data_IF_134690262559
#
_entry.id   IF_134690262559
#
_cell.length_a   1.000
_cell.length_b   1.000
_cell.length_c   1.000
_cell.angle_alpha   90.00
_cell.angle_beta   90.00
_cell.angle_gamma   90.00
#
_symmetry.space_group_name_H-M   'P 1'
#
loop_
_entity.id
_entity.type
_entity.pdbx_description
1 polymer ?
#
# COMPACT_ATOMS: atom_id res chain seq x y z
N UNK A 1 18.24 -7.85 21.80
CA UNK A 1 17.50 -7.88 20.74
C UNK A 1 18.33 -7.46 19.85
N UNK A 2 17.91 -7.91 18.59
CA UNK A 2 18.50 -7.56 17.45
C UNK A 2 18.43 -6.42 16.93
N UNK A 3 17.31 -5.93 17.10
CA UNK A 3 16.62 -4.36 17.12
C UNK A 3 17.86 -3.30 17.46
N UNK A 4 18.78 -3.31 18.12
CA UNK A 4 19.75 -2.11 18.86
C UNK A 4 20.62 -1.94 17.23
N UNK A 5 20.92 -3.46 16.57
CA UNK A 5 21.94 -2.79 15.75
C UNK A 5 21.05 -2.72 14.31
N UNK A 6 19.77 -2.91 14.12
CA UNK A 6 19.06 -2.15 13.16
C UNK A 6 18.60 -0.83 13.19
N UNK A 7 18.52 -0.28 14.86
CA UNK A 7 18.85 1.12 14.50
C UNK A 7 19.67 1.88 14.10
N UNK A 8 20.70 1.36 14.37
CA UNK A 8 22.18 1.66 13.95
C UNK A 8 22.51 1.81 12.07
N UNK A 9 21.59 0.68 11.55
CA UNK A 9 21.62 1.14 10.24
C UNK A 9 20.32 1.54 9.71
N UNK A 10 19.02 1.74 10.42
CA UNK A 10 18.32 3.00 10.13
C UNK A 10 19.06 4.15 10.14
N UNK A 11 20.14 4.52 10.92
CA UNK A 11 20.52 6.07 10.73
C UNK A 11 20.87 6.36 9.33
N UNK A 12 21.74 5.48 9.10
CA UNK A 12 22.39 5.16 7.61
C UNK A 12 21.19 5.53 6.63
N UNK A 13 20.18 4.83 6.47
CA UNK A 13 18.91 5.02 5.78
C UNK A 13 18.30 6.40 6.02
N UNK A 14 18.47 6.70 6.83
CA UNK A 14 17.68 8.53 6.88
C UNK A 14 18.43 9.34 5.84
N UNK A 15 19.39 8.84 5.76
CA UNK A 15 20.34 9.98 4.30
C UNK A 15 19.97 9.76 3.07
N UNK A 16 18.87 8.42 3.00
CA UNK A 16 17.79 8.73 1.68
C UNK A 16 16.87 9.37 1.59
N UNK A 17 16.96 10.43 1.43
CA UNK A 17 15.59 11.20 1.17
C UNK A 17 14.43 10.52 -0.12
N UNK A 18 13.38 10.77 0.34
CA UNK A 18 12.33 10.12 -0.54
C UNK A 18 11.89 8.53 -0.41
N UNK A 19 12.55 8.25 0.63
CA UNK A 19 12.14 6.87 0.34
C UNK A 19 11.66 6.18 1.48
N UNK A 20 10.58 6.11 1.95
CA UNK A 20 9.95 5.65 2.59
C UNK A 20 10.12 4.02 2.94
N UNK A 21 9.91 3.43 4.26
CA UNK A 21 10.41 2.34 4.33
C UNK A 21 9.07 1.43 4.07
N UNK A 22 9.31 0.03 3.78
CA UNK A 22 7.88 -0.52 3.21
C UNK A 22 6.69 -0.42 4.09
N UNK A 23 7.09 -0.77 5.51
CA UNK A 23 6.48 -1.02 6.55
C UNK A 23 5.34 0.54 6.27
N UNK A 24 5.65 1.34 5.76
CA UNK A 24 4.87 2.47 5.85
C UNK A 24 3.69 2.23 4.55
N UNK A 25 4.06 1.18 3.67
CA UNK A 25 2.88 1.10 2.82
C UNK A 25 2.00 -0.03 3.51
N UNK A 26 2.27 -0.80 3.79
CA UNK A 26 1.24 -2.15 4.74
C UNK A 26 0.68 -1.63 5.52
N UNK A 27 -0.66 -2.32 5.04
CA UNK A 27 -2.06 -1.50 5.89
C UNK A 27 -2.90 -1.52 5.13
N UNK A 28 -4.00 -0.35 5.59
CA UNK A 28 -5.24 -0.74 4.62
C UNK A 28 -5.43 0.83 3.57
N UNK A 29 -6.01 1.23 2.97
CA UNK A 29 -5.95 2.76 2.09
C UNK A 29 -6.64 2.34 1.22
N UNK A 30 -7.75 3.89 1.77
CA UNK A 30 -9.01 3.75 0.99
C UNK A 30 -9.22 4.98 0.28
N UNK A 31 -9.91 5.00 -0.96
CA UNK A 31 -10.08 6.51 -2.08
C UNK A 31 -10.78 7.10 -1.07
N UNK A 32 -9.74 8.21 -1.35
CA UNK A 32 -10.69 9.86 -0.42
C UNK A 32 -11.83 10.40 -0.89
N UNK A 33 -11.46 10.38 -2.44
CA UNK A 33 -12.70 11.26 -3.57
C UNK A 33 -14.15 10.30 -3.23
N UNK A 34 -14.26 9.39 -2.65
CA UNK A 34 -15.71 8.32 -3.29
C UNK A 34 -16.44 7.91 -2.07
N UNK A 35 -17.71 8.05 -1.95
CA UNK A 35 -18.51 7.67 -1.05
C UNK A 35 -18.61 6.24 -1.32
N UNK A 36 -18.09 5.48 -2.17
CA UNK A 36 -18.46 4.00 -2.37
C UNK A 36 -16.94 3.48 -1.74
N UNK A 37 -17.28 2.55 -1.05
CA UNK A 37 -15.78 2.35 -0.32
C UNK A 37 -15.01 1.27 -1.34
N UNK A 38 -13.76 2.16 -1.19
CA UNK A 38 -12.82 1.30 -2.20
C UNK A 38 -11.64 1.42 -1.80
N UNK A 39 -10.70 0.21 -1.28
CA UNK A 39 -9.44 -0.43 -0.49
C UNK A 39 -8.56 -0.98 -1.33
N UNK A 40 -7.57 -0.32 -1.07
CA UNK A 40 -6.26 -1.21 -1.30
C UNK A 40 -5.72 -1.42 -0.06
N UNK A 41 -5.16 -2.90 0.07
CA UNK A 41 -4.63 -3.64 1.04
C UNK A 41 -3.22 -3.86 0.79
N UNK A 42 -2.45 -3.33 0.99
CA UNK A 42 -1.14 -3.79 1.05
C UNK A 42 -0.46 -4.97 1.92
N UNK A 43 0.16 -5.79 2.19
CA UNK A 43 0.51 -6.80 2.87
C UNK A 43 1.41 -7.80 2.45
N UNK A 44 2.24 -7.99 3.41
CA UNK A 44 3.11 -9.46 3.56
C UNK A 44 2.81 -10.87 3.02
N UNK A 45 2.98 -11.36 2.46
CA UNK A 45 2.80 -12.77 1.73
C UNK A 45 4.14 -13.50 1.97
N UNK A 46 4.54 -14.11 2.49
CA UNK A 46 5.76 -14.97 3.00
C UNK A 46 6.73 -14.01 2.41
N UNK A 47 7.12 -14.52 1.23
CA UNK A 47 8.88 -13.24 1.67
C UNK A 47 8.43 -11.90 -0.06
N UNK A 48 7.19 -11.74 -0.20
CA UNK A 48 6.47 -11.31 -1.75
C UNK A 48 5.22 -10.19 -0.34
N UNK A 49 5.43 -9.41 -1.52
CA UNK A 49 4.12 -8.29 -0.84
C UNK A 49 3.12 -8.58 -2.25
N UNK A 50 2.05 -8.09 -1.55
CA UNK A 50 0.86 -8.44 -2.70
C UNK A 50 -0.37 -7.25 -2.59
N UNK A 51 -0.95 -6.71 -3.14
CA UNK A 51 -1.98 -5.70 -3.21
C UNK A 51 -3.11 -6.48 -3.29
N UNK A 52 -3.81 -6.02 -3.07
CA UNK A 52 -5.32 -6.38 -2.88
C UNK A 52 -6.51 -5.33 -2.82
N UNK A 53 -7.19 -5.31 -3.75
CA UNK A 53 -7.95 -4.22 -4.07
C UNK A 53 -9.84 -4.38 -3.89
N UNK A 54 -10.35 -4.30 -3.02
CA UNK A 54 -11.24 -4.20 -2.72
C UNK A 54 -12.53 -3.28 -3.61
N UNK A 55 -13.69 -3.63 -4.13
CA UNK A 55 -14.37 -2.28 -4.35
C UNK A 55 -15.82 -2.75 -4.41
N UNK A 56 -16.66 -2.18 -3.77
CA UNK A 56 -18.26 -2.43 -3.64
C UNK A 56 -19.08 -2.02 -4.93
N UNK A 57 -19.59 -3.64 -5.50
CA UNK A 57 -20.75 -2.93 -6.91
C UNK A 57 -21.77 -2.18 -6.22
N UNK A 58 -22.13 -1.13 -6.46
CA UNK A 58 -23.38 -0.50 -5.85
C UNK A 58 -24.58 -1.06 -6.11
N UNK A 59 -24.60 -2.09 -7.31
CA UNK A 59 -25.92 -2.28 -7.89
C UNK A 59 -25.71 -3.77 -7.15
N UNK A 60 -25.37 -4.35 -7.03
CA UNK A 60 -25.36 -5.64 -6.08
C UNK A 60 -24.78 -5.64 -4.75
N UNK A 61 -24.38 -4.83 -4.23
CA UNK A 61 -23.77 -4.60 -3.04
C UNK A 61 -23.17 -5.22 -2.77
N UNK A 62 -21.82 -6.37 -3.49
CA UNK A 62 -21.09 -6.60 -3.07
C UNK A 62 -19.98 -6.08 -3.12
N UNK A 63 -18.78 -6.59 -2.98
CA UNK A 63 -17.22 -6.41 -2.45
C UNK A 63 -16.37 -7.65 -3.47
N UNK A 64 -16.11 -6.77 -4.30
CA UNK A 64 -14.65 -7.36 -5.07
C UNK A 64 -13.81 -7.44 -4.86
N UNK A 65 -12.87 -8.81 -4.85
CA UNK A 65 -11.49 -8.73 -4.28
C UNK A 65 -10.72 -9.28 -5.67
N UNK A 66 -9.47 -8.21 -6.01
CA UNK A 66 -8.36 -8.28 -6.63
C UNK A 66 -7.51 -8.61 -6.50
N UNK A 67 -6.10 -9.50 -6.58
CA UNK A 67 -5.36 -9.54 -6.18
C UNK A 67 -4.06 -9.58 -7.58
N UNK A 68 -3.49 -8.84 -6.59
CA UNK A 68 -2.00 -8.24 -7.55
C UNK A 68 -0.79 -8.62 -7.36
N UNK A 69 0.41 -9.13 -7.84
CA UNK A 69 1.49 -9.56 -7.12
C UNK A 69 2.56 -8.00 -7.30
N UNK A 70 2.96 -8.15 -5.91
CA UNK A 70 3.45 -6.72 -5.64
C UNK A 70 5.09 -6.62 -5.34
N UNK A 71 5.85 -6.03 -5.28
CA UNK A 71 7.59 -5.59 -4.73
C UNK A 71 8.13 -4.66 -4.04
N UNK A 72 8.50 -4.15 -3.25
CA UNK A 72 9.00 -2.95 -2.93
C UNK A 72 10.74 -2.88 -3.36
N UNK A 73 10.74 -1.60 -3.41
CA UNK A 73 12.89 -1.42 -4.10
C UNK A 73 12.99 -0.24 -4.40
N UNK A 74 13.71 0.44 -3.69
CA UNK A 74 14.07 2.17 -3.67
C UNK A 74 12.81 3.03 -3.25
N UNK A 75 12.22 2.25 -2.24
CA UNK A 75 11.05 3.26 -1.70
C UNK A 75 10.20 3.18 -2.21
N UNK A 76 9.54 2.05 -3.32
CA UNK A 76 8.27 2.07 -4.20
C UNK A 76 7.83 1.02 -4.28
N UNK A 77 6.22 0.49 -4.10
CA UNK A 77 6.37 -0.50 -4.68
C UNK A 77 5.61 -0.49 -5.45
N UNK A 78 5.97 -1.83 -6.18
CA UNK A 78 5.80 -1.75 -7.46
C UNK A 78 4.92 -2.98 -8.08
N UNK A 79 3.35 -2.40 -8.39
CA UNK A 79 2.01 -3.57 -8.50
C UNK A 79 2.35 -4.21 -9.65
N UNK A 80 1.92 -5.08 -10.05
CA UNK A 80 1.93 -5.73 -10.87
C UNK A 80 0.20 -5.54 -11.21
N UNK A 81 -0.30 -4.41 -11.76
CA UNK A 81 -1.86 -4.56 -11.61
C UNK A 81 -2.40 -4.42 -13.20
N UNK A 82 -1.90 -4.84 -14.38
CA UNK A 82 -2.27 -4.51 -15.70
C UNK A 82 -2.86 -3.29 -16.00
N UNK A 83 -4.03 -3.70 -16.51
CA UNK A 83 -4.66 -2.45 -17.05
C UNK A 83 -5.10 -1.24 -15.97
N UNK A 84 -5.02 -1.51 -14.79
CA UNK A 84 -5.23 -0.97 -13.40
C UNK A 84 -4.55 -0.52 -13.07
N UNK A 85 -4.24 1.03 -13.20
CA UNK A 85 -2.82 1.60 -12.79
C UNK A 85 -2.98 1.80 -11.25
N UNK A 86 -2.40 0.92 -10.12
CA UNK A 86 -2.14 1.15 -8.75
C UNK A 86 -0.55 1.44 -8.81
N UNK A 87 -0.23 2.62 -8.49
CA UNK A 87 1.35 3.23 -8.11
C UNK A 87 1.33 3.39 -6.35
N UNK A 88 1.84 3.16 -6.02
CA UNK A 88 3.15 2.92 -4.45
C UNK A 88 4.21 3.35 -4.44
N UNK A 89 3.95 4.55 -4.28
CA UNK A 89 5.35 5.55 -4.03
C UNK A 89 5.89 6.21 -3.01
N UNK A 90 6.99 6.34 -2.87
CA UNK A 90 7.32 7.25 -1.48
C UNK A 90 7.54 8.75 -2.19
N UNK A 91 7.06 9.96 -1.80
CA UNK A 91 7.17 11.22 -2.38
C UNK A 91 7.20 12.12 -0.72
N UNK A 92 9.01 12.55 -1.11
CA UNK A 92 9.54 13.23 0.44
C UNK A 92 8.94 12.66 1.34
N UNK A 93 9.44 10.77 1.38
CA UNK A 93 10.02 10.68 2.52
C UNK A 93 8.42 9.71 2.88
N UNK A 94 7.78 10.06 2.15
CA UNK A 94 5.89 9.51 2.57
C UNK A 94 5.38 8.49 2.01
N UNK A 95 5.01 7.42 2.18
CA UNK A 95 4.27 6.53 1.32
C UNK A 95 2.81 6.90 0.75
N UNK A 96 2.80 6.80 -0.32
CA UNK A 96 1.83 7.17 -1.00
C UNK A 96 1.12 6.22 -1.90
N UNK A 97 -0.17 6.09 -2.03
CA UNK A 97 -0.95 5.14 -3.24
C UNK A 97 -2.26 5.90 -3.58
N UNK A 98 -1.99 5.95 -5.05
CA UNK A 98 -3.03 6.40 -5.94
C UNK A 98 -3.26 5.69 -7.01
N UNK A 99 -4.54 5.67 -7.60
CA UNK A 99 -5.06 4.91 -8.67
C UNK A 99 -5.54 5.59 -9.56
N UNK A 100 -5.33 5.72 -11.24
CA UNK A 100 -5.24 6.74 -11.83
C UNK A 100 -5.30 8.28 -11.86
N UNK A 101 -4.38 8.48 -11.12
CA UNK A 101 -4.19 9.70 -10.02
C UNK A 101 -5.00 10.01 -9.26
N UNK A 102 -5.96 9.37 -8.56
CA UNK A 102 -6.59 9.55 -7.44
C UNK A 102 -5.99 8.78 -6.25
N UNK A 103 -5.93 9.71 -5.00
CA UNK A 103 -5.16 9.37 -3.90
C UNK A 103 -6.11 8.64 -3.08
N UNK A 104 -5.32 7.92 -2.33
CA UNK A 104 -5.50 7.12 -1.33
C UNK A 104 -5.15 7.58 0.08
N UNK A 105 -5.86 7.31 1.02
CA UNK A 105 -5.55 7.73 2.11
C UNK A 105 -5.09 6.93 3.43
N UNK A 106 -4.01 5.93 4.01
CA UNK A 106 -4.02 5.25 4.69
C UNK A 106 -4.28 5.07 5.98
N UNK A 107 -5.66 4.25 6.12
CA UNK A 107 -6.71 4.30 7.61
C UNK A 107 -6.40 3.43 8.64
N UNK A 108 -5.83 2.56 8.09
CA UNK A 108 -5.32 1.41 9.23
C UNK A 108 -4.23 0.64 8.44
N UNK A 109 -2.96 0.09 9.92
CA UNK A 109 -1.92 -0.35 9.77
C UNK A 109 -2.48 -2.19 9.26
N UNK A 110 -3.79 -2.21 9.90
CA UNK A 110 -4.23 -3.45 9.30
C UNK A 110 -4.12 -3.78 8.37
N UNK A 111 -4.32 -5.36 7.63
CA UNK A 111 -4.01 -6.18 6.63
C UNK A 111 -5.37 -6.62 6.34
N UNK A 112 -6.18 -6.56 7.25
CA UNK A 112 -7.56 -7.65 7.53
C UNK A 112 -8.27 -7.01 5.97
N UNK A 113 -9.16 -7.89 5.45
CA UNK A 113 -9.79 -7.36 4.31
C UNK A 113 -11.37 -6.16 5.38
N UNK A 114 -10.99 -5.49 4.03
CA UNK A 114 -12.24 -4.50 4.74
C UNK A 114 -13.73 -5.41 4.37
N UNK A 115 -14.71 -4.82 5.56
CA UNK A 115 -15.95 -5.37 5.25
C UNK A 115 -17.36 -4.39 5.08
N UNK A 116 -16.88 -3.50 4.67
CA UNK A 116 -17.69 -2.65 4.65
C UNK A 116 -17.19 -1.18 3.52
#
# INVERSE_FOLDING_TARGET
MKKLLLGALAACCSLHAGAAPVEDFIGTWKLERTTVPNYVVIKQDGERLVALRYSRNVLTNKITERRFPASYAHGDVTIAAGETVIEARSVNDVATVTMLAEAYKKISSSTAAPTS
#
